data_IF_376505815758
#
_entry.id   IF_376505815758
#
_cell.length_a   1.000
_cell.length_b   1.000
_cell.length_c   1.000
_cell.angle_alpha   90.00
_cell.angle_beta   90.00
_cell.angle_gamma   90.00
#
_symmetry.space_group_name_H-M   'P 1'
#
loop_
_entity.id
_entity.type
_entity.pdbx_description
1 polymer ?
#
# COMPACT_ATOMS: atom_id res chain seq x y z
N UNK A 1 -37.14 39.99 -8.41
CA UNK A 1 -35.65 40.40 -8.39
C UNK A 1 -34.58 40.21 -7.23
N UNK A 2 -34.59 40.15 -5.97
CA UNK A 2 -34.64 39.76 -5.03
C UNK A 2 -34.08 37.97 -4.62
N UNK A 3 -34.80 37.61 -5.10
CA UNK A 3 -34.73 36.00 -4.77
C UNK A 3 -33.66 35.52 -6.13
N UNK A 4 -33.58 35.72 -7.31
CA UNK A 4 -32.22 35.50 -8.48
C UNK A 4 -30.94 36.04 -7.42
N UNK A 5 -30.91 37.38 -6.48
CA UNK A 5 -29.53 37.83 -5.72
C UNK A 5 -29.49 36.99 -4.84
N UNK A 6 -30.78 36.44 -4.16
CA UNK A 6 -30.19 35.31 -2.72
C UNK A 6 -29.55 33.94 -3.37
N UNK A 7 -29.81 33.34 -4.51
CA UNK A 7 -29.82 32.47 -5.32
C UNK A 7 -27.94 32.34 -5.62
N UNK A 8 -27.80 33.64 -6.33
CA UNK A 8 -26.28 33.41 -6.66
C UNK A 8 -24.94 33.97 -5.26
N UNK A 9 -26.16 34.28 -4.10
CA UNK A 9 -25.12 34.77 -3.00
C UNK A 9 -24.89 33.43 -1.88
N UNK A 10 -25.97 32.37 -2.64
CA UNK A 10 -25.74 31.38 -1.56
C UNK A 10 -24.99 30.32 -2.71
N UNK A 11 -24.75 30.27 -3.91
CA UNK A 11 -23.95 29.84 -4.47
C UNK A 11 -22.16 29.92 -4.44
N UNK A 12 -21.88 31.54 -4.49
CA UNK A 12 -20.76 32.27 -3.98
C UNK A 12 -20.03 31.37 -2.87
N UNK A 13 -20.42 32.07 -1.71
CA UNK A 13 -20.67 30.98 -0.70
C UNK A 13 -20.17 29.11 -0.93
N UNK A 14 -20.89 28.77 -1.28
CA UNK A 14 -21.11 26.90 -1.49
C UNK A 14 -19.26 26.71 -2.33
N UNK A 15 -18.91 27.54 -3.15
CA UNK A 15 -17.36 27.59 -3.68
C UNK A 15 -16.75 27.49 -3.06
N UNK A 16 -16.47 28.56 -2.11
CA UNK A 16 -15.61 28.42 -1.39
C UNK A 16 -15.09 27.54 -0.24
N UNK A 17 -16.02 26.55 -0.20
CA UNK A 17 -16.04 25.64 1.48
C UNK A 17 -15.13 24.35 0.15
N UNK A 18 -15.08 23.97 -0.95
CA UNK A 18 -13.74 23.01 -1.17
C UNK A 18 -12.80 23.00 -1.09
N UNK A 19 -12.20 22.27 0.15
CA UNK A 19 -11.11 22.34 0.24
C UNK A 19 -9.81 21.75 -0.84
N UNK A 20 -9.58 22.24 -2.35
CA UNK A 20 -8.67 22.77 -3.00
C UNK A 20 -7.42 22.75 -2.17
N UNK A 21 -7.25 21.88 -1.74
CA UNK A 21 -5.53 21.91 -0.43
C UNK A 21 -5.20 20.51 -0.04
N UNK A 22 -5.48 19.55 -0.63
CA UNK A 22 -4.90 18.59 -0.53
C UNK A 22 -3.34 19.29 -0.11
N UNK A 23 -2.34 19.31 0.61
CA UNK A 23 -1.63 19.91 0.88
C UNK A 23 -0.33 18.52 0.20
N UNK A 24 -0.26 18.28 -1.21
CA UNK A 24 0.56 17.16 -1.67
C UNK A 24 1.82 17.51 -1.36
N UNK A 25 2.77 16.16 -1.28
CA UNK A 25 3.65 16.11 -1.14
C UNK A 25 4.87 17.29 -2.50
N UNK A 26 3.99 17.06 -3.52
CA UNK A 26 4.82 17.74 -4.79
C UNK A 26 4.83 19.37 -3.72
N UNK A 27 4.02 19.72 -3.67
CA UNK A 27 3.21 21.31 -3.01
C UNK A 27 4.16 22.02 -1.79
N UNK A 28 4.58 20.89 -0.87
CA UNK A 28 5.64 21.09 -0.20
C UNK A 28 6.80 20.77 -0.25
N UNK A 29 6.85 20.30 -1.24
CA UNK A 29 8.40 20.09 -1.64
C UNK A 29 9.20 21.19 -2.54
N UNK A 30 8.01 21.83 -3.15
CA UNK A 30 8.27 23.03 -4.35
C UNK A 30 9.03 24.45 -3.14
N UNK A 31 8.19 24.38 -2.05
CA UNK A 31 8.05 25.22 -1.03
C UNK A 31 9.10 25.08 -0.06
N UNK A 32 9.74 23.98 -0.04
CA UNK A 32 11.37 23.66 0.39
C UNK A 32 11.51 23.46 1.94
N UNK A 33 9.77 22.67 2.26
CA UNK A 33 9.40 22.28 3.46
C UNK A 33 9.22 20.53 4.00
N UNK A 34 10.91 20.62 3.94
CA UNK A 34 11.18 19.22 4.19
C UNK A 34 10.22 18.99 5.56
N UNK A 35 10.25 19.27 6.53
CA UNK A 35 9.70 18.75 7.71
C UNK A 35 8.24 18.31 6.95
N UNK A 36 7.36 18.92 6.74
CA UNK A 36 6.04 18.29 5.98
C UNK A 36 6.20 17.92 4.77
N UNK A 37 6.71 17.70 4.28
CA UNK A 37 7.13 16.61 3.25
C UNK A 37 7.15 15.06 3.91
N UNK A 38 8.03 14.92 5.16
CA UNK A 38 8.42 14.06 5.90
C UNK A 38 7.44 13.26 6.08
N UNK A 39 6.28 14.64 7.27
CA UNK A 39 5.47 14.10 7.85
C UNK A 39 4.43 13.85 6.87
N UNK A 40 3.95 13.62 5.56
CA UNK A 40 3.35 13.57 4.77
C UNK A 40 3.34 12.28 4.24
N UNK A 41 4.91 11.98 3.88
CA UNK A 41 5.23 10.40 3.36
C UNK A 41 5.29 9.91 4.27
N UNK A 42 5.24 9.93 5.74
CA UNK A 42 4.97 8.97 7.06
C UNK A 42 3.82 8.99 7.00
N UNK A 43 2.73 9.73 7.09
CA UNK A 43 1.21 9.56 7.51
C UNK A 43 0.63 8.61 5.67
N UNK A 44 1.49 8.57 4.80
CA UNK A 44 0.96 7.95 3.44
C UNK A 44 1.32 6.34 3.96
N UNK A 45 2.72 5.99 4.16
CA UNK A 45 3.07 4.78 4.42
C UNK A 45 2.72 3.99 5.46
N UNK A 46 2.02 5.08 6.79
CA UNK A 46 1.31 4.06 7.99
C UNK A 46 -0.26 4.21 7.70
N UNK A 47 -0.49 4.50 6.65
CA UNK A 47 -2.13 4.56 6.05
C UNK A 47 -2.01 2.74 5.50
N UNK A 48 -2.31 2.42 6.82
CA UNK A 48 -2.48 0.31 6.48
C UNK A 48 -3.74 0.17 5.31
N UNK A 49 -4.60 0.83 4.52
CA UNK A 49 -5.56 0.75 4.23
C UNK A 49 -4.82 0.84 2.44
N UNK A 50 -3.57 1.58 2.33
CA UNK A 50 -3.05 1.65 1.36
C UNK A 50 -2.51 0.19 0.55
N UNK A 51 -1.72 -0.51 1.84
CA UNK A 51 -1.03 -1.35 1.94
C UNK A 51 -1.78 -2.52 2.64
N UNK A 52 -2.85 -2.80 2.77
CA UNK A 52 -3.70 -3.88 2.72
C UNK A 52 -4.05 -3.92 1.37
N UNK A 53 -3.56 -5.61 1.58
CA UNK A 53 -3.68 -6.40 0.10
C UNK A 53 -5.63 -5.96 0.22
N UNK A 54 -6.27 -5.94 -0.62
CA UNK A 54 -7.85 -6.14 -0.87
C UNK A 54 -8.40 -7.13 -0.77
N UNK A 55 -7.85 -8.34 -0.88
CA UNK A 55 -8.28 -9.68 -0.64
C UNK A 55 -8.03 -9.72 0.41
N UNK A 56 -9.14 -10.39 1.12
CA UNK A 56 -9.73 -11.77 2.10
C UNK A 56 -8.84 -12.66 1.80
N UNK A 57 -7.98 -13.05 1.32
CA UNK A 57 -7.43 -14.02 0.63
C UNK A 57 -7.49 -14.80 1.73
N UNK A 58 -8.28 -15.99 1.68
CA UNK A 58 -7.84 -17.18 2.86
C UNK A 58 -6.42 -17.31 2.65
N UNK A 59 -5.55 -17.57 3.69
CA UNK A 59 -4.71 -17.70 4.00
C UNK A 59 -4.34 -19.18 3.10
N UNK A 60 -3.13 -19.68 2.31
CA UNK A 60 -2.65 -20.99 2.15
C UNK A 60 -2.24 -22.11 2.85
N UNK A 61 -1.93 -21.49 4.24
CA UNK A 61 -2.03 -21.86 5.90
C UNK A 61 -3.15 -22.79 6.15
N UNK A 62 -4.66 -21.85 5.52
CA UNK A 62 -5.63 -22.43 5.94
C UNK A 62 -7.23 -22.87 4.96
N UNK A 63 -5.81 -23.52 3.96
CA UNK A 63 -6.80 -24.55 3.02
C UNK A 63 -6.49 -25.86 3.94
N UNK A 64 -8.21 -26.42 3.25
CA UNK A 64 -8.66 -27.31 4.22
C UNK A 64 -9.05 -28.29 2.50
N UNK A 65 -8.76 -29.86 3.05
CA UNK A 65 -9.65 -30.87 2.13
C UNK A 65 -11.10 -30.81 2.17
N UNK A 66 -11.61 -30.69 1.11
CA UNK A 66 -13.54 -30.82 1.46
C UNK A 66 -13.47 -32.26 1.63
N UNK A 67 -14.56 -32.97 2.35
CA UNK A 67 -14.60 -34.30 2.42
C UNK A 67 -14.35 -35.20 1.36
N UNK A 68 -13.40 -35.98 1.04
CA UNK A 68 -12.73 -37.04 0.15
C UNK A 68 -12.47 -36.26 -0.95
N UNK A 69 -11.81 -35.17 -0.98
CA UNK A 69 -11.03 -34.23 -1.58
C UNK A 69 -9.74 -33.82 -1.59
N UNK A 70 -8.83 -33.26 -2.52
CA UNK A 70 -8.08 -32.90 -2.35
C UNK A 70 -7.17 -31.46 -1.98
N UNK A 71 -6.49 -30.78 -0.99
CA UNK A 71 -6.03 -29.24 -1.63
C UNK A 71 -4.84 -29.16 -1.83
N UNK A 72 -4.35 -28.45 -3.05
CA UNK A 72 -3.17 -27.84 -3.10
C UNK A 72 -3.03 -26.45 -3.12
N UNK A 73 -2.34 -25.59 -2.63
CA UNK A 73 -1.93 -24.35 -2.45
C UNK A 73 -0.72 -24.12 -2.05
N UNK A 74 -0.14 -22.88 -2.76
CA UNK A 74 1.15 -22.50 -2.77
C UNK A 74 1.27 -20.79 -2.76
N UNK A 75 1.55 -20.30 -2.00
CA UNK A 75 1.91 -18.65 -1.85
C UNK A 75 3.38 -18.92 -1.82
N UNK A 76 3.99 -17.93 -2.51
CA UNK A 76 5.84 -17.19 -2.55
C UNK A 76 5.77 -16.08 -2.48
N UNK A 77 6.61 -15.12 -2.31
CA UNK A 77 7.17 -13.92 -2.14
C UNK A 77 8.88 -14.02 -2.70
N UNK A 78 8.90 -13.42 -3.07
CA UNK A 78 10.45 -13.02 -3.08
C UNK A 78 10.74 -11.36 -3.28
N UNK A 79 11.88 -10.57 -2.70
CA UNK A 79 12.31 -9.67 -2.60
C UNK A 79 13.79 -9.39 -3.32
N UNK A 80 14.15 -8.53 -3.86
CA UNK A 80 15.65 -8.38 -4.26
C UNK A 80 15.72 -6.33 -4.16
N UNK A 81 16.56 -5.93 -3.50
CA UNK A 81 16.84 -4.36 -3.00
C UNK A 81 18.56 -4.59 -3.03
N UNK A 82 18.83 -2.75 -3.77
CA UNK A 82 19.71 -3.06 -4.92
C UNK A 82 20.02 -1.53 -4.66
N UNK A 83 21.11 -0.91 -3.62
CA UNK A 83 20.88 0.83 -3.89
C UNK A 83 22.43 1.15 -3.55
N UNK A 84 22.58 1.64 -4.18
CA UNK A 84 24.12 2.48 -4.67
C UNK A 84 24.04 3.96 -3.71
N UNK A 85 25.06 4.06 -2.73
CA UNK A 85 24.94 5.69 -2.16
C UNK A 85 26.86 5.59 -2.18
N UNK A 86 26.82 7.20 -3.07
CA UNK A 86 28.60 7.25 -3.17
C UNK A 86 29.53 6.36 -3.56
N UNK A 87 29.17 5.37 -4.21
CA UNK A 87 30.00 4.23 -4.52
C UNK A 87 30.07 2.91 -3.85
N UNK A 88 28.92 3.14 -2.61
CA UNK A 88 28.92 1.77 -1.61
C UNK A 88 27.63 1.54 -2.42
N UNK A 89 27.97 0.08 -2.82
CA UNK A 89 26.98 -0.67 -3.30
C UNK A 89 26.02 -1.38 -1.86
N UNK A 90 24.87 -1.58 -1.93
CA UNK A 90 24.71 -2.94 -1.02
C UNK A 90 23.33 -3.78 -1.67
N UNK A 91 23.27 -4.88 -1.67
CA UNK A 91 22.41 -5.69 -1.91
C UNK A 91 21.56 -6.30 -1.22
N UNK A 92 20.29 -7.12 -1.39
CA UNK A 92 19.67 -7.24 -0.03
C UNK A 92 18.83 -8.06 -1.03
N UNK A 93 18.78 -9.67 -0.60
CA UNK A 93 17.70 -10.32 -1.31
C UNK A 93 17.04 -11.44 -0.31
N UNK A 94 15.56 -11.92 -0.48
CA UNK A 94 15.17 -12.84 0.74
C UNK A 94 14.06 -13.26 -0.39
N UNK A 95 13.06 -14.61 -0.09
CA UNK A 95 12.17 -15.38 -0.12
C UNK A 95 11.74 -16.32 0.92
N UNK A 96 10.40 -16.07 0.54
CA UNK A 96 9.06 -17.34 1.83
C UNK A 96 8.88 -18.00 0.90
N UNK A 97 8.39 -19.22 1.06
CA UNK A 97 8.04 -20.15 0.26
C UNK A 97 6.66 -20.18 1.81
N UNK A 98 5.39 -20.72 1.16
CA UNK A 98 4.49 -21.65 2.17
C UNK A 98 3.83 -22.95 1.01
N UNK A 99 3.62 -23.80 1.13
CA UNK A 99 3.23 -24.87 0.40
C UNK A 99 2.10 -25.39 1.67
N UNK A 100 0.79 -25.51 1.28
CA UNK A 100 -0.14 -26.78 1.93
C UNK A 100 -0.50 -27.65 0.87
N UNK A 101 -0.44 -29.13 1.04
CA UNK A 101 -0.77 -30.30 0.88
C UNK A 101 -1.56 -31.14 1.73
N UNK A 102 -2.68 -31.22 1.25
CA UNK A 102 -3.93 -31.85 2.09
C UNK A 102 -3.57 -31.44 3.78
N UNK A 103 -3.71 -30.03 4.24
CA UNK A 103 -3.21 -29.33 5.47
C UNK A 103 -2.36 -29.76 6.20
N UNK A 104 -1.39 -30.54 5.23
CA UNK A 104 0.00 -30.43 5.74
C UNK A 104 0.35 -29.21 5.09
N UNK A 105 1.97 -28.46 6.18
CA UNK A 105 2.29 -27.33 6.03
C UNK A 105 3.64 -27.13 6.07
N UNK A 106 4.28 -27.08 4.78
CA UNK A 106 5.59 -27.09 4.37
C UNK A 106 6.30 -25.42 4.31
N UNK A 107 7.01 -24.80 5.26
CA UNK A 107 7.31 -23.10 4.81
C UNK A 107 8.69 -22.81 5.81
N UNK A 108 9.41 -22.09 4.52
CA UNK A 108 10.60 -22.34 4.74
C UNK A 108 11.61 -20.88 4.14
N UNK A 109 11.98 -20.30 3.93
CA UNK A 109 13.26 -19.41 3.61
C UNK A 109 13.72 -19.42 2.68
N UNK A 110 14.17 -18.86 1.58
CA UNK A 110 15.03 -19.39 0.31
C UNK A 110 15.98 -18.06 -0.14
N UNK A 111 16.76 -17.94 -0.62
CA UNK A 111 17.50 -17.25 -1.30
C UNK A 111 17.31 -17.19 -2.67
N UNK A 112 16.51 -15.95 -3.24
CA UNK A 112 16.15 -15.79 -4.81
C UNK A 112 17.26 -15.64 -5.73
N UNK A 113 17.36 -16.43 -6.38
CA UNK A 113 18.06 -16.16 -7.40
C UNK A 113 17.69 -15.08 -8.55
N UNK A 114 18.48 -14.13 -9.06
CA UNK A 114 17.70 -13.03 -10.13
C UNK A 114 18.59 -12.82 -11.39
#
# INVERSE_FOLDING_TARGET
MIKLTLLLLVVITIVQALPLGETDISNAAADGNWDLVHKLISERFNDKTVWEPSISSGSVRSLRPPQGGHVYGEAEYAFHESSNINGKKTERSGGHKIINNDGRIHEYDFDPKF
#
